data_IF_767083720219
#
_entry.id   IF_767083720219
#
_cell.length_a   1.000
_cell.length_b   1.000
_cell.length_c   1.000
_cell.angle_alpha   90.00
_cell.angle_beta   90.00
_cell.angle_gamma   90.00
#
_symmetry.space_group_name_H-M   'P 1'
#
loop_
_entity.id
_entity.type
_entity.pdbx_description
1 polymer ?
#
# COMPACT_ATOMS: atom_id res chain seq x y z
N UNK A 1 2.05 14.20 -14.89
CA UNK A 1 1.04 15.66 -14.87
C UNK A 1 1.92 16.22 -13.86
N UNK A 2 1.86 17.61 -14.12
CA UNK A 2 2.51 18.96 -13.87
C UNK A 2 1.77 18.94 -11.82
N UNK A 3 0.81 19.04 -12.04
CA UNK A 3 -0.03 19.12 -10.91
C UNK A 3 0.41 18.50 -9.50
N UNK A 4 0.28 16.92 -10.19
CA UNK A 4 1.09 16.12 -9.10
C UNK A 4 2.17 16.04 -8.37
N UNK A 5 3.12 16.74 -9.77
CA UNK A 5 4.49 17.18 -9.13
C UNK A 5 4.62 17.98 -8.46
N UNK A 6 4.02 18.97 -8.98
CA UNK A 6 3.59 20.21 -7.73
C UNK A 6 3.01 20.01 -6.36
N UNK A 7 1.95 19.72 -6.50
CA UNK A 7 1.40 18.79 -5.09
C UNK A 7 2.90 18.00 -4.00
N UNK A 8 3.49 17.55 -5.03
CA UNK A 8 4.34 16.52 -4.49
C UNK A 8 5.14 17.12 -3.82
N UNK A 9 5.83 18.33 -4.47
CA UNK A 9 6.77 19.17 -4.34
C UNK A 9 6.55 19.75 -3.22
N UNK A 10 5.13 20.54 -2.95
CA UNK A 10 4.64 21.46 -1.99
C UNK A 10 4.66 20.56 -0.75
N UNK A 11 4.03 19.30 -0.27
CA UNK A 11 4.15 18.33 0.39
C UNK A 11 5.43 17.93 1.14
N UNK A 12 6.25 17.60 0.36
CA UNK A 12 7.50 16.96 0.27
C UNK A 12 8.37 17.56 1.36
N UNK A 13 8.45 18.81 2.13
CA UNK A 13 9.40 19.30 2.68
C UNK A 13 8.89 18.86 4.36
N UNK A 14 9.84 17.63 4.49
CA UNK A 14 9.69 16.74 6.32
C UNK A 14 8.53 16.02 6.22
N UNK A 15 7.82 15.77 5.70
CA UNK A 15 7.45 14.55 5.64
C UNK A 15 8.16 13.29 5.21
N UNK A 16 7.92 12.28 5.85
CA UNK A 16 8.60 10.86 5.31
C UNK A 16 8.24 10.01 3.65
N UNK A 17 8.89 10.30 3.46
CA UNK A 17 8.63 10.06 1.66
C UNK A 17 8.40 8.69 1.49
N UNK A 18 7.12 8.00 1.19
CA UNK A 18 6.31 6.86 0.91
C UNK A 18 6.28 6.49 -0.53
N UNK A 19 7.37 5.31 -0.63
CA UNK A 19 7.62 5.00 -1.75
C UNK A 19 6.56 3.66 -2.10
N UNK A 20 5.73 3.79 -2.84
CA UNK A 20 5.04 3.16 -3.52
C UNK A 20 4.87 2.39 -4.79
N UNK A 21 4.88 1.18 -4.82
CA UNK A 21 5.07 0.16 -5.98
C UNK A 21 4.00 0.58 -7.19
N UNK A 22 4.62 -0.41 -8.46
CA UNK A 22 3.54 0.08 -9.45
C UNK A 22 2.25 -1.15 -9.12
N UNK A 23 1.26 -0.72 -9.19
CA UNK A 23 -0.06 -1.50 -8.54
C UNK A 23 -0.09 -2.56 -9.37
N UNK A 24 -0.38 -3.90 -8.62
CA UNK A 24 -0.78 -4.76 -8.99
C UNK A 24 -2.65 -5.56 -8.84
N UNK A 25 -3.10 -6.18 -10.46
CA UNK A 25 -3.73 -6.35 -10.07
C UNK A 25 -4.52 -7.72 -9.75
N UNK A 26 -4.97 -7.78 -8.52
CA UNK A 26 -5.46 -9.71 -7.98
C UNK A 26 -6.96 -9.49 -7.70
N UNK A 27 -7.86 -10.51 -8.25
CA UNK A 27 -8.97 -10.75 -8.36
C UNK A 27 -9.93 -9.73 -8.04
N UNK A 28 -9.76 -8.38 -9.22
CA UNK A 28 -10.74 -7.58 -8.82
C UNK A 28 -10.21 -6.50 -8.28
N UNK A 29 -9.39 -6.51 -7.27
CA UNK A 29 -8.43 -5.64 -6.36
C UNK A 29 -6.95 -5.54 -7.17
N UNK A 30 -6.61 -3.74 -5.87
CA UNK A 30 -5.61 -3.05 -6.90
C UNK A 30 -4.81 -2.94 -5.64
N UNK A 31 -3.83 -3.48 -5.65
CA UNK A 31 -2.45 -3.97 -4.32
C UNK A 31 -1.45 -2.83 -4.58
N UNK A 32 -1.02 -2.46 -3.99
CA UNK A 32 0.25 -1.70 -4.12
C UNK A 32 1.00 -1.64 -2.82
N UNK A 33 2.57 -2.09 -2.74
CA UNK A 33 3.23 -2.30 -1.70
C UNK A 33 3.55 -0.49 -1.26
N UNK A 34 3.89 -0.37 0.07
CA UNK A 34 4.16 1.08 0.47
C UNK A 34 5.11 0.71 1.78
N UNK A 35 5.99 0.50 1.52
CA UNK A 35 6.73 -0.28 2.64
C UNK A 35 6.94 0.86 3.68
N UNK A 36 7.38 0.72 5.59
CA UNK A 36 7.29 1.94 6.07
C UNK A 36 9.14 1.74 6.48
N UNK A 37 9.64 3.25 6.23
CA UNK A 37 10.99 2.93 6.14
C UNK A 37 10.86 3.18 8.02
N UNK A 38 12.05 2.20 9.17
CA UNK A 38 11.70 2.66 10.30
C UNK A 38 13.48 2.10 10.47
N UNK A 39 14.32 2.90 11.16
CA UNK A 39 15.70 2.90 11.44
C UNK A 39 16.31 2.22 10.84
N UNK A 40 16.67 2.17 9.03
CA UNK A 40 17.10 1.75 8.34
C UNK A 40 16.38 0.22 7.93
N UNK A 41 15.26 0.05 8.39
CA UNK A 41 14.60 -1.55 8.16
C UNK A 41 13.58 -0.85 7.11
N UNK A 42 12.73 -1.85 6.68
CA UNK A 42 11.78 -1.14 6.13
C UNK A 42 10.11 -2.17 6.26
N UNK A 43 9.29 -1.86 7.07
CA UNK A 43 8.11 -2.90 7.76
C UNK A 43 7.43 -2.61 6.18
N UNK A 44 6.72 -4.07 6.19
CA UNK A 44 5.86 -4.22 5.58
C UNK A 44 4.62 -3.74 5.75
N UNK A 45 4.05 -3.02 4.34
CA UNK A 45 2.86 -2.30 4.38
C UNK A 45 2.66 -1.57 2.80
N UNK A 46 1.23 -1.67 2.70
CA UNK A 46 0.60 -1.12 1.32
C UNK A 46 -0.72 -0.76 1.51
N UNK A 47 -1.32 -1.05 0.69
CA UNK A 47 -2.81 -0.47 -0.02
C UNK A 47 -3.38 -1.58 -0.89
N UNK A 48 -4.83 -1.56 -0.19
CA UNK A 48 -5.44 -2.83 -1.00
C UNK A 48 -6.86 -1.58 -1.81
N UNK A 49 -7.25 -1.44 -2.79
CA UNK A 49 -8.19 -0.62 -3.77
C UNK A 49 -8.83 -1.40 -4.04
N UNK A 50 -10.22 -1.10 -4.02
CA UNK A 50 -11.21 -1.95 -4.74
C UNK A 50 -12.44 -1.07 -4.95
N UNK A 51 -14.17 -1.78 -5.69
CA UNK A 51 -15.36 -1.32 -5.39
C UNK A 51 -15.77 -1.47 -4.93
N UNK A 52 -16.41 -0.66 -4.47
CA UNK A 52 -17.51 -1.24 -2.92
C UNK A 52 -19.16 -0.02 -3.30
N UNK A 53 -19.84 -0.76 -3.96
CA UNK A 53 -21.15 -0.44 -4.05
C UNK A 53 -21.06 0.86 -5.14
N UNK A 54 -20.04 0.95 -6.29
CA UNK A 54 -19.73 2.07 -6.99
C UNK A 54 -18.65 3.34 -7.14
N UNK A 55 -17.98 2.79 -5.59
CA UNK A 55 -17.30 3.97 -5.21
C UNK A 55 -15.71 2.61 -4.88
N UNK A 56 -15.01 3.60 -5.62
CA UNK A 56 -13.22 3.05 -4.82
C UNK A 56 -12.94 3.28 -3.49
N UNK A 57 -12.55 2.19 -2.78
CA UNK A 57 -12.23 2.42 -1.64
C UNK A 57 -11.04 2.23 -1.64
N UNK A 58 -9.86 2.90 -0.90
CA UNK A 58 -8.55 2.20 -0.55
C UNK A 58 -8.45 2.49 0.93
N UNK A 59 -7.71 0.70 1.29
CA UNK A 59 -7.47 0.49 2.83
C UNK A 59 -6.34 0.46 2.86
N UNK A 60 -5.64 0.70 3.85
CA UNK A 60 -3.80 0.45 4.30
C UNK A 60 -4.03 -1.14 5.16
N UNK A 61 -2.85 -1.33 4.92
CA UNK A 61 -2.78 -1.91 5.48
C UNK A 61 -0.90 -2.29 6.13
N UNK A 62 -0.83 -2.66 7.62
CA UNK A 62 0.55 -2.54 8.10
C UNK A 62 0.33 -3.99 8.74
N UNK A 63 1.90 -4.44 8.65
CA UNK A 63 2.37 -5.67 9.50
C UNK A 63 3.88 -5.59 9.82
N UNK A 64 3.68 -6.29 11.02
CA UNK A 64 4.57 -6.30 12.13
C UNK A 64 6.29 -6.75 11.24
N UNK A 65 6.26 -7.26 10.21
CA UNK A 65 7.42 -7.71 9.40
C UNK A 65 8.27 -6.95 8.91
N UNK A 66 9.75 -7.01 9.43
CA UNK A 66 10.79 -5.61 8.86
C UNK A 66 11.48 -6.53 7.89
N UNK A 67 12.09 -6.15 6.96
CA UNK A 67 13.25 -6.39 5.71
C UNK A 67 13.91 -5.17 6.16
N UNK A 68 15.33 -5.74 5.58
CA UNK A 68 16.53 -4.82 5.27
C UNK A 68 16.81 -4.50 3.94
N UNK A 69 16.24 -4.63 2.94
CA UNK A 69 16.09 -4.00 1.79
C UNK A 69 14.44 -3.29 1.39
N UNK A 70 14.45 -2.53 0.52
CA UNK A 70 13.31 -2.06 0.05
C UNK A 70 12.64 -3.05 -0.40
N UNK A 71 13.17 -3.95 -2.03
CA UNK A 71 12.73 -4.38 -2.45
C UNK A 71 12.02 -5.71 -2.01
N UNK A 72 12.56 -6.30 -0.60
CA UNK A 72 12.50 -7.38 -0.19
C UNK A 72 11.09 -6.97 0.13
N UNK A 73 10.93 -5.93 0.99
CA UNK A 73 9.98 -5.03 1.60
C UNK A 73 8.31 -5.27 0.69
N UNK A 74 8.68 -4.37 -0.37
CA UNK A 74 7.79 -4.37 -1.45
C UNK A 74 7.24 -5.73 -2.17
N UNK A 75 7.88 -6.99 -2.33
CA UNK A 75 7.26 -7.76 -2.81
C UNK A 75 6.79 -8.69 -1.43
N UNK A 76 7.16 -8.33 -0.22
CA UNK A 76 6.69 -9.15 0.77
C UNK A 76 5.14 -8.36 1.11
N UNK A 77 4.92 -7.05 0.97
CA UNK A 77 3.89 -6.31 0.94
C UNK A 77 2.85 -6.72 0.12
N UNK A 78 3.39 -6.82 -1.61
CA UNK A 78 2.48 -7.70 -2.41
C UNK A 78 1.86 -8.80 -2.55
N UNK A 79 2.67 -9.68 -1.86
CA UNK A 79 1.91 -11.25 -1.37
C UNK A 79 1.03 -11.09 -0.54
N UNK A 80 1.50 -10.11 0.82
CA UNK A 80 0.43 -10.07 1.50
C UNK A 80 -0.66 -9.49 1.41
N UNK A 81 -0.53 -8.77 0.84
CA UNK A 81 -2.16 -7.74 -0.24
C UNK A 81 -2.61 -9.26 -0.95
N UNK A 82 -1.93 -10.01 -1.68
CA UNK A 82 -2.91 -10.67 -2.32
C UNK A 82 -3.60 -11.54 -1.38
N UNK A 83 -2.58 -12.20 -0.22
CA UNK A 83 -3.44 -13.05 0.60
C UNK A 83 -4.87 -12.72 1.49
N UNK A 84 -4.73 -11.17 1.96
CA UNK A 84 -5.55 -10.60 2.56
C UNK A 84 -6.60 -10.56 1.34
N UNK A 85 -6.93 -10.53 0.31
CA UNK A 85 -7.97 -10.45 -0.73
C UNK A 85 -8.23 -11.58 -0.59
N UNK A 86 -7.01 -12.81 -0.96
CA UNK A 86 -7.69 -13.94 -0.86
C UNK A 86 -8.80 -14.62 0.26
N UNK A 87 -8.34 -13.90 1.78
CA UNK A 87 -8.61 -14.47 2.72
C UNK A 87 -10.20 -13.66 3.15
N UNK A 88 -10.17 -12.46 2.85
CA UNK A 88 -11.42 -11.39 2.91
C UNK A 88 -12.12 -10.99 2.04
N UNK A 89 -12.14 -10.83 1.31
CA UNK A 89 -12.41 -10.54 -0.59
C UNK A 89 -12.91 -9.19 -0.20
N UNK A 90 -14.31 -8.96 -0.50
CA UNK A 90 -14.43 -7.71 -0.03
C UNK A 90 -15.10 -7.24 1.08
N UNK A 91 -14.99 -7.63 1.97
CA UNK A 91 -15.32 -7.62 3.28
C UNK A 91 -13.96 -6.77 3.54
N UNK A 92 -12.73 -6.77 2.84
CA UNK A 92 -11.63 -5.64 3.74
C UNK A 92 -11.93 -4.30 3.27
N UNK A 93 -12.85 -4.27 2.39
CA UNK A 93 -13.15 -2.41 1.86
C UNK A 93 -14.00 -2.03 2.81
N UNK A 94 -14.83 -2.70 4.10
CA UNK A 94 -15.53 -2.09 5.16
C UNK A 94 -14.76 -1.77 6.25
N UNK A 95 -13.25 -2.22 6.11
CA UNK A 95 -12.62 -2.19 7.68
C UNK A 95 -11.91 -0.49 6.99
N UNK A 96 -11.48 0.54 7.95
CA UNK A 96 -10.92 1.58 7.95
C UNK A 96 -9.22 1.00 7.60
N UNK A 97 -8.53 -0.07 8.44
CA UNK A 97 -7.39 -0.47 8.70
C UNK A 97 -7.33 -1.89 8.62
N UNK A 98 -6.15 -2.30 7.87
CA UNK A 98 -6.23 -4.09 7.86
C UNK A 98 -4.98 -4.05 8.57
#
# INVERSE_FOLDING_TARGET
>A
MALGKLFKSLVGGGAPREQISDPVDHKGFTIEAAPIEEDGKFRTAGYISGDLEGEVKRVRFIRADQHADLQTAMDHALAKGRQIVDEQGKGLLHKDRL
#
